data_IF_572567897069
#
_entry.id   IF_572567897069
#
_cell.length_a   1.000
_cell.length_b   1.000
_cell.length_c   1.000
_cell.angle_alpha   90.00
_cell.angle_beta   90.00
_cell.angle_gamma   90.00
#
_symmetry.space_group_name_H-M   'P 1'
#
loop_
_entity.id
_entity.type
_entity.pdbx_description
1 polymer ?
#
# COMPACT_ATOMS: atom_id res chain seq x y z
N UNK A 1 4.56 10.61 -20.04
CA UNK A 1 3.69 9.74 -18.93
C UNK A 1 4.50 10.68 -17.65
N UNK A 2 3.49 11.07 -16.66
CA UNK A 2 4.07 11.61 -15.48
C UNK A 2 4.53 10.50 -14.60
N UNK A 3 5.75 10.75 -13.74
CA UNK A 3 6.34 9.22 -13.16
C UNK A 3 5.87 9.18 -11.53
N UNK A 4 5.51 8.07 -11.15
CA UNK A 4 4.54 8.19 -10.07
C UNK A 4 5.56 8.89 -8.97
N UNK A 5 7.08 8.84 -9.07
CA UNK A 5 7.66 9.82 -8.28
C UNK A 5 7.35 11.35 -8.62
N UNK A 6 6.93 12.06 -9.74
CA UNK A 6 6.39 13.16 -9.69
C UNK A 6 4.82 13.62 -9.13
N UNK A 7 4.04 12.62 -8.58
CA UNK A 7 2.52 12.78 -8.32
C UNK A 7 2.90 13.32 -6.70
N UNK A 8 1.93 13.97 -6.44
CA UNK A 8 2.03 14.46 -4.54
C UNK A 8 2.06 12.78 -3.94
N UNK A 9 2.22 13.43 -2.49
CA UNK A 9 1.96 12.34 -1.84
C UNK A 9 1.02 12.58 -0.55
N UNK A 10 0.25 11.76 -0.70
CA UNK A 10 -0.53 11.48 0.84
C UNK A 10 0.19 11.59 1.87
N UNK A 11 -0.64 12.90 1.96
CA UNK A 11 -0.10 13.52 3.59
C UNK A 11 -1.40 13.18 4.82
N UNK A 12 -1.41 12.83 5.41
CA UNK A 12 -2.38 12.71 6.50
C UNK A 12 -1.81 12.40 7.82
N UNK A 13 -2.72 13.13 9.04
CA UNK A 13 -2.55 13.14 10.51
C UNK A 13 -3.02 12.27 11.32
N UNK A 14 -2.18 11.34 11.60
CA UNK A 14 -3.66 10.13 12.35
C UNK A 14 -3.42 10.57 13.94
N UNK A 15 -4.86 11.10 14.17
CA UNK A 15 -5.12 11.49 15.55
C UNK A 15 -5.43 9.93 16.68
N UNK A 16 -5.09 10.52 18.17
CA UNK A 16 -5.32 8.85 18.78
C UNK A 16 -6.26 8.41 18.55
N UNK A 17 -7.78 8.59 18.32
CA UNK A 17 -8.61 8.16 17.71
C UNK A 17 -8.72 7.40 16.67
N UNK A 18 -7.73 7.43 15.77
CA UNK A 18 -7.01 6.35 14.56
C UNK A 18 -7.64 7.05 13.32
N UNK A 19 -7.31 7.01 12.17
CA UNK A 19 -7.67 7.26 10.96
C UNK A 19 -8.00 6.14 9.93
N UNK A 20 -9.25 6.35 8.83
CA UNK A 20 -9.42 4.78 8.10
C UNK A 20 -9.04 5.34 7.05
N UNK A 21 -8.39 5.17 5.84
CA UNK A 21 -8.91 5.32 4.40
C UNK A 21 -9.35 4.55 3.37
N UNK A 22 -9.79 4.80 2.97
CA UNK A 22 -10.68 3.94 1.55
C UNK A 22 -9.79 4.34 0.18
N UNK A 23 -8.92 3.49 -0.26
CA UNK A 23 -8.11 3.74 -1.04
C UNK A 23 -8.14 2.79 -2.34
N UNK A 24 -7.82 3.06 -3.90
CA UNK A 24 -7.62 2.10 -4.73
C UNK A 24 -6.05 2.02 -5.04
N UNK A 25 -5.81 0.36 -5.69
CA UNK A 25 -4.26 0.40 -5.97
C UNK A 25 -4.52 0.23 -7.85
N UNK A 26 -3.85 0.94 -7.90
CA UNK A 26 -3.97 0.47 -9.71
C UNK A 26 -2.93 0.08 -10.82
N UNK A 27 -2.92 -1.57 -10.15
CA UNK A 27 -1.90 -1.93 -11.50
C UNK A 27 -1.03 -1.67 -12.70
N UNK A 28 -0.13 -1.21 -13.07
CA UNK A 28 0.48 -1.17 -14.38
C UNK A 28 1.40 -1.83 -15.27
N UNK A 29 0.99 -2.36 -16.24
CA UNK A 29 2.15 -3.07 -16.73
C UNK A 29 3.91 -2.74 -16.61
N UNK A 30 4.79 -3.46 -17.11
CA UNK A 30 5.92 -2.93 -17.02
C UNK A 30 5.79 -2.45 -18.73
N UNK A 31 6.08 -1.58 -18.77
CA UNK A 31 6.54 -1.23 -20.59
C UNK A 31 8.14 -0.80 -20.42
N UNK A 32 9.00 -2.00 -21.28
CA UNK A 32 10.23 -1.51 -21.70
C UNK A 32 11.27 -1.23 -20.30
N UNK A 33 11.55 -2.67 -20.03
CA UNK A 33 12.54 -2.58 -19.13
C UNK A 33 12.10 -1.70 -17.70
N UNK A 34 11.46 -0.85 -18.12
CA UNK A 34 11.60 0.23 -17.00
C UNK A 34 10.68 0.01 -15.36
N UNK A 35 11.65 0.14 -14.20
CA UNK A 35 10.13 0.02 -13.22
C UNK A 35 8.97 0.67 -12.65
N UNK A 36 7.79 0.31 -13.25
CA UNK A 36 6.37 1.34 -13.28
C UNK A 36 6.27 1.16 -11.70
N UNK A 37 5.48 2.45 -11.41
CA UNK A 37 5.22 2.60 -10.21
C UNK A 37 3.79 2.44 -10.24
N UNK A 38 3.07 1.84 -9.31
CA UNK A 38 1.84 1.53 -9.27
C UNK A 38 1.11 2.85 -8.46
N UNK A 39 0.44 3.90 -9.23
CA UNK A 39 -0.65 4.90 -8.22
C UNK A 39 -1.92 4.39 -7.38
N UNK A 40 -1.43 4.97 -6.14
CA UNK A 40 -2.60 5.30 -5.35
C UNK A 40 -3.51 6.44 -5.06
N UNK A 41 -5.03 6.07 -5.52
CA UNK A 41 -5.73 7.33 -5.29
C UNK A 41 -6.53 6.40 -4.30
N UNK A 42 -7.66 8.03 -3.74
CA UNK A 42 -8.15 7.67 -2.60
C UNK A 42 -9.95 7.86 -3.47
N UNK A 43 -10.87 6.38 -2.76
CA UNK A 43 -11.86 6.19 -3.25
C UNK A 43 -12.99 7.21 -3.49
N UNK A 44 -13.19 7.90 -2.67
CA UNK A 44 -14.03 9.76 -2.87
C UNK A 44 -13.51 10.30 -3.71
N UNK A 45 -11.98 10.31 -3.99
CA UNK A 45 -11.73 10.99 -4.77
C UNK A 45 -11.05 10.33 -5.81
N UNK A 46 -11.29 10.21 -6.91
CA UNK A 46 -10.11 9.40 -7.96
C UNK A 46 -9.16 10.42 -8.48
N UNK A 47 -9.53 11.77 -9.05
CA UNK A 47 -8.92 12.71 -9.14
C UNK A 47 -7.44 13.22 -8.82
N UNK A 48 -7.01 12.56 -7.52
CA UNK A 48 -6.09 13.07 -6.64
C UNK A 48 -5.60 11.91 -6.07
N UNK A 49 -4.33 12.59 -7.33
CA UNK A 49 -3.46 10.41 -7.36
C UNK A 49 -2.09 10.51 -6.27
N UNK A 50 -1.83 9.98 -6.04
CA UNK A 50 -0.74 9.58 -4.87
C UNK A 50 0.61 8.90 -5.69
N UNK A 51 1.85 9.06 -5.05
CA UNK A 51 2.90 8.17 -5.79
C UNK A 51 3.69 7.78 -4.64
N UNK A 52 3.57 8.44 -3.23
CA UNK A 52 4.27 8.27 -2.26
C UNK A 52 3.15 8.14 -1.17
N UNK A 53 3.71 8.10 0.30
CA UNK A 53 2.73 8.12 1.31
C UNK A 53 3.48 9.23 2.63
N UNK A 54 2.88 10.01 3.27
CA UNK A 54 3.67 10.45 4.49
C UNK A 54 2.94 10.44 5.66
N UNK A 55 2.92 9.74 6.34
CA UNK A 55 2.19 9.69 7.96
C UNK A 55 2.92 10.83 9.29
N UNK A 56 1.47 11.35 9.40
CA UNK A 56 2.23 11.78 10.88
C UNK A 56 1.14 11.33 11.95
N UNK A 57 1.60 10.53 12.92
CA UNK A 57 0.65 9.60 13.72
C UNK A 57 0.83 9.89 15.12
N UNK A 58 -0.09 10.07 15.79
CA UNK A 58 -0.01 10.79 17.42
C UNK A 58 -0.12 9.03 18.44
N UNK A 59 0.53 9.30 19.33
CA UNK A 59 1.27 8.37 19.96
C UNK A 59 0.09 7.23 20.23
N UNK A 60 -0.18 6.12 20.36
CA UNK A 60 -1.50 5.58 20.73
C UNK A 60 -2.38 4.88 19.47
N UNK A 61 -2.47 6.12 18.33
CA UNK A 61 -3.30 5.91 17.03
C UNK A 61 -2.63 4.83 16.41
N UNK A 62 -4.03 5.21 15.49
CA UNK A 62 -3.81 3.95 13.82
C UNK A 62 -4.25 3.97 13.21
N UNK A 63 -3.23 3.90 12.29
CA UNK A 63 -3.86 4.15 10.66
C UNK A 63 -4.51 2.82 10.08
N UNK A 64 -5.52 2.89 9.72
CA UNK A 64 -5.93 1.78 8.64
C UNK A 64 -5.82 2.03 7.04
N UNK A 65 -5.11 1.56 6.29
CA UNK A 65 -5.70 1.85 5.07
C UNK A 65 -6.29 0.46 4.20
N UNK A 66 -7.22 0.46 3.68
CA UNK A 66 -7.86 -0.43 3.27
C UNK A 66 -8.01 0.39 1.67
N UNK A 67 -7.16 -1.01 1.04
CA UNK A 67 -6.67 -0.83 -0.33
C UNK A 67 -7.39 -1.89 -1.23
N UNK A 68 -7.87 -1.15 -2.32
CA UNK A 68 -8.76 -2.34 -3.53
C UNK A 68 -7.90 -2.16 -4.72
N UNK A 69 -8.12 -3.21 -5.32
CA UNK A 69 -7.22 -3.32 -6.87
C UNK A 69 -8.14 -2.67 -7.82
N UNK A 70 -7.51 -1.99 -8.79
CA UNK A 70 -8.81 -1.50 -10.16
C UNK A 70 -7.72 -1.66 -11.31
N UNK A 71 -7.92 -2.83 -12.05
CA UNK A 71 -7.71 -3.85 -12.64
C UNK A 71 -7.96 -3.21 -14.35
N UNK A 72 -8.28 -1.67 -14.52
CA UNK A 72 -8.69 -1.31 -14.95
C UNK A 72 -7.49 -0.92 -16.58
N UNK A 73 -6.42 -0.50 -16.10
CA UNK A 73 -4.81 -0.62 -16.72
C UNK A 73 -4.18 -1.52 -16.80
N UNK A 74 -4.72 -2.79 -17.03
CA UNK A 74 -4.35 -4.23 -17.01
C UNK A 74 -5.57 -5.13 -17.44
N UNK A 75 -6.15 -4.62 -18.61
CA UNK A 75 -7.15 -5.27 -18.73
C UNK A 75 -7.27 -6.52 -19.55
N UNK A 76 -8.18 -7.91 -19.06
CA UNK A 76 -7.96 -9.20 -18.89
C UNK A 76 -6.84 -9.70 -18.46
N UNK A 77 -6.28 -9.45 -17.11
CA UNK A 77 -5.70 -10.11 -16.14
C UNK A 77 -6.65 -10.44 -14.75
N UNK A 78 -6.13 -11.51 -14.14
CA UNK A 78 -6.71 -11.37 -12.77
C UNK A 78 -5.99 -11.43 -11.73
N UNK A 79 -6.15 -10.02 -11.05
CA UNK A 79 -4.87 -9.94 -10.28
C UNK A 79 -5.30 -10.20 -8.78
N UNK A 80 -4.62 -10.72 -7.80
CA UNK A 80 -5.08 -11.16 -6.57
C UNK A 80 -3.74 -10.50 -5.63
N UNK A 81 -3.63 -10.05 -4.88
CA UNK A 81 -2.71 -9.34 -3.54
C UNK A 81 -2.24 -11.19 -3.31
N UNK A 82 -1.16 -11.25 -2.88
CA UNK A 82 -0.39 -12.33 -2.88
C UNK A 82 -0.66 -12.61 -0.92
N UNK A 83 -0.66 -14.02 -1.08
CA UNK A 83 -1.07 -14.49 0.36
C UNK A 83 0.45 -14.70 1.27
N UNK A 84 0.34 -15.05 2.23
CA UNK A 84 1.66 -15.50 2.88
C UNK A 84 0.80 -16.58 4.07
N UNK A 85 0.40 -18.22 3.93
CA UNK A 85 -0.01 -18.80 5.12
C UNK A 85 0.26 -18.65 6.04
N UNK A 86 1.90 -19.14 6.24
CA UNK A 86 2.84 -18.73 7.17
C UNK A 86 2.50 -17.79 8.05
N UNK A 87 2.46 -15.89 7.65
CA UNK A 87 2.96 -14.99 8.28
C UNK A 87 1.82 -14.23 7.51
N UNK A 88 0.58 -13.95 8.13
CA UNK A 88 -0.40 -12.66 7.60
C UNK A 88 0.23 -11.14 8.04
N UNK A 89 1.32 -11.19 8.92
CA UNK A 89 1.99 -9.85 9.01
C UNK A 89 2.08 -9.04 7.59
N UNK A 90 2.21 -9.10 6.78
CA UNK A 90 2.91 -8.94 5.10
C UNK A 90 2.22 -9.56 4.09
N UNK A 91 1.03 -9.79 4.22
CA UNK A 91 0.33 -9.95 2.89
C UNK A 91 0.30 -9.13 2.11
N UNK A 92 0.57 -9.02 0.66
CA UNK A 92 0.03 -8.27 -0.44
C UNK A 92 1.56 -7.35 -0.37
N UNK A 93 2.71 -7.13 0.26
CA UNK A 93 3.74 -6.68 0.55
C UNK A 93 4.91 -7.12 0.86
N UNK A 94 5.75 -6.30 0.58
CA UNK A 94 7.54 -6.99 0.96
C UNK A 94 8.07 -5.67 1.67
N UNK A 95 8.56 -5.91 2.92
CA UNK A 95 8.96 -4.46 4.00
C UNK A 95 10.58 -4.77 2.97
N UNK A 96 11.44 -3.88 2.97
CA UNK A 96 12.27 -3.31 2.56
C UNK A 96 12.63 -2.49 3.39
N UNK A 97 12.17 -2.01 4.52
CA UNK A 97 13.44 -1.70 5.70
C UNK A 97 13.79 -2.39 6.67
N UNK A 98 14.67 -2.99 7.12
CA UNK A 98 15.05 -4.34 7.76
C UNK A 98 14.71 -4.01 9.48
N UNK A 99 14.34 -2.94 9.73
CA UNK A 99 14.09 -2.70 11.57
C UNK A 99 12.61 -1.61 11.20
N UNK A 100 11.47 -2.04 10.90
CA UNK A 100 10.07 -1.69 10.81
C UNK A 100 10.15 -1.68 12.60
N UNK A 101 10.04 -0.45 13.03
CA UNK A 101 9.76 -0.72 14.47
C UNK A 101 8.01 -0.47 15.05
N UNK A 102 7.40 0.44 14.05
CA UNK A 102 5.67 0.02 14.41
C UNK A 102 5.64 -1.28 14.08
N UNK A 103 4.26 -1.07 14.91
CA UNK A 103 3.64 -2.67 14.27
C UNK A 103 3.19 -2.50 13.35
N UNK A 104 3.26 -3.21 11.94
CA UNK A 104 2.57 -3.35 10.99
C UNK A 104 2.32 -4.06 10.66
N UNK A 105 0.78 -4.79 9.98
CA UNK A 105 0.31 -5.49 9.86
C UNK A 105 -0.57 -5.77 8.09
N UNK A 106 -0.29 -6.43 7.48
CA UNK A 106 -0.87 -6.34 6.19
C UNK A 106 -1.62 -7.58 5.38
N UNK A 107 -3.23 -7.88 5.31
CA UNK A 107 -3.64 -8.69 5.33
C UNK A 107 -4.99 -8.40 4.34
N UNK A 108 -4.43 -9.52 3.45
CA UNK A 108 -5.43 -9.45 2.20
C UNK A 108 -6.59 -10.13 2.77
N UNK A 109 -7.66 -9.88 1.81
CA UNK A 109 -9.60 -9.97 2.23
C UNK A 109 -9.79 -10.26 1.21
N UNK A 110 -10.76 -11.39 0.59
CA UNK A 110 -11.17 -12.57 -0.02
C UNK A 110 -12.99 -11.20 -0.72
N UNK A 111 -12.99 -11.12 -1.63
CA UNK A 111 -14.07 -10.04 -1.91
C UNK A 111 -14.52 -11.14 -3.07
N UNK A 112 -16.13 -11.66 -2.82
CA UNK A 112 -16.41 -12.55 -4.23
C UNK A 112 -15.83 -13.53 -4.63
N UNK A 113 -14.81 -14.15 -3.82
CA UNK A 113 -13.98 -15.05 -4.49
C UNK A 113 -12.85 -15.16 -4.61
N UNK A 114 -12.28 -13.70 -4.57
CA UNK A 114 -10.79 -12.94 -4.89
C UNK A 114 -10.68 -12.17 -4.43
N UNK A 115 -9.01 -12.22 -3.90
CA UNK A 115 -7.98 -11.42 -2.49
C UNK A 115 -7.57 -10.21 -3.22
N UNK A 116 -9.18 -9.18 -3.70
CA UNK A 116 -8.74 -8.41 -4.15
C UNK A 116 -8.69 -6.63 -3.16
N UNK A 117 -9.24 -7.31 -2.14
CA UNK A 117 -8.33 -5.73 -1.19
C UNK A 117 -7.73 -6.24 0.09
N UNK A 118 -7.21 -5.27 0.12
CA UNK A 118 -5.96 -5.51 1.21
C UNK A 118 -5.97 -4.65 2.74
N UNK A 119 -5.75 -4.41 3.54
CA UNK A 119 -6.02 -3.99 4.76
C UNK A 119 -4.93 -3.77 5.53
N UNK A 120 -4.37 -2.82 5.13
CA UNK A 120 -2.73 -2.45 6.20
C UNK A 120 -3.27 -1.76 7.58
N UNK A 121 -2.39 -2.11 8.87
CA UNK A 121 -2.87 -1.41 9.51
C UNK A 121 -1.40 -1.28 10.40
N UNK A 122 -1.18 0.08 10.39
CA UNK A 122 0.56 0.92 11.47
C UNK A 122 -0.26 1.69 12.28
N UNK A 123 0.38 1.31 13.45
CA UNK A 123 0.45 2.08 14.77
C UNK A 123 1.92 2.03 15.48
N UNK A 124 2.24 3.36 15.30
CA UNK A 124 3.11 3.70 16.55
C UNK A 124 3.61 3.52 17.87
N UNK A 125 4.14 2.43 18.15
CA UNK A 125 3.88 2.48 19.83
C UNK A 125 5.19 3.10 20.73
N UNK A 126 6.26 3.67 19.58
CA UNK A 126 7.66 3.81 20.76
C UNK A 126 7.73 5.42 20.23
N UNK A 127 6.83 6.13 20.14
CA UNK A 127 6.82 7.83 19.21
C UNK A 127 7.98 7.89 18.53
N UNK A 128 8.55 7.13 17.75
CA UNK A 128 9.78 7.74 17.09
C UNK A 128 9.95 7.79 15.52
N UNK A 129 10.70 8.81 14.42
CA UNK A 129 10.50 8.84 13.04
C UNK A 129 11.08 6.91 12.69
N UNK A 130 9.80 6.40 11.50
CA UNK A 130 10.70 5.51 10.53
C UNK A 130 10.38 6.17 9.51
N UNK A 131 11.76 5.44 8.41
CA UNK A 131 11.73 5.70 7.33
C UNK A 131 10.96 4.21 6.40
N UNK A 132 10.12 4.04 6.24
CA UNK A 132 9.30 2.59 5.96
C UNK A 132 9.27 1.89 4.76
N UNK A 133 9.82 1.92 3.50
CA UNK A 133 9.97 1.32 2.37
C UNK A 133 9.59 0.03 1.84
N UNK A 134 8.40 -0.29 0.92
CA UNK A 134 7.85 -1.62 0.62
C UNK A 134 7.64 -1.74 -0.41
N UNK A 135 6.93 -3.13 -1.00
CA UNK A 135 6.93 -3.55 -2.21
C UNK A 135 5.56 -3.81 -2.25
N UNK A 136 4.11 -3.81 -3.41
CA UNK A 136 3.83 -3.88 -3.46
C UNK A 136 3.16 -5.53 -3.98
N UNK A 137 2.44 -6.48 -4.22
CA UNK A 137 2.56 -8.12 -4.71
C UNK A 137 1.21 -8.45 -4.57
N UNK A 138 1.13 -8.73 -6.27
CA UNK A 138 -0.16 -9.52 -6.86
C UNK A 138 0.26 -10.17 -7.54
N UNK A 139 -0.25 -11.07 -7.65
CA UNK A 139 -0.39 -12.64 -8.32
C UNK A 139 -1.36 -12.61 -9.66
N UNK A 140 -0.79 -12.80 -10.94
CA UNK A 140 -1.97 -13.33 -11.65
C UNK A 140 -2.53 -14.73 -11.47
N UNK A 141 -3.78 -15.22 -11.35
CA UNK A 141 -4.56 -15.97 -11.00
C UNK A 141 -4.20 -17.16 -11.96
N UNK A 142 -4.34 -16.43 -13.37
CA UNK A 142 -4.72 -17.71 -14.27
C UNK A 142 -3.02 -17.94 -14.81
N UNK A 143 -2.40 -17.44 -14.63
CA UNK A 143 -0.75 -17.47 -15.08
C UNK A 143 0.35 -17.66 -13.81
N UNK A 144 -0.40 -17.56 -12.90
CA UNK A 144 1.34 -17.69 -11.48
C UNK A 144 1.91 -16.32 -11.90
N UNK A 145 1.95 -15.69 -12.67
CA UNK A 145 3.12 -14.47 -12.73
C UNK A 145 2.62 -13.52 -11.65
N UNK A 146 3.84 -13.11 -11.15
CA UNK A 146 3.84 -12.16 -9.71
C UNK A 146 4.09 -11.09 -10.44
N UNK A 147 3.33 -9.58 -9.98
CA UNK A 147 3.48 -8.08 -10.39
C UNK A 147 4.08 -7.39 -9.00
N UNK A 148 4.80 -6.11 -9.16
CA UNK A 148 5.17 -6.29 -8.09
C UNK A 148 5.61 -4.56 -8.15
N UNK A 149 5.64 -3.63 -7.73
CA UNK A 149 5.90 -2.32 -7.88
C UNK A 149 6.10 -1.45 -6.23
N UNK A 150 6.56 -0.48 -6.11
CA UNK A 150 7.20 -0.16 -4.90
C UNK A 150 6.70 1.26 -4.48
N UNK A 151 6.87 1.28 -2.97
CA UNK A 151 6.96 2.71 -2.42
C UNK A 151 8.03 2.99 -2.53
N UNK A 152 9.19 3.76 -2.85
CA UNK A 152 10.75 3.72 -2.17
C UNK A 152 10.92 4.40 -0.99
N UNK A 153 9.88 5.81 -0.40
CA UNK A 153 9.75 6.82 0.30
C UNK A 153 8.98 6.98 1.40
N UNK A 154 7.97 6.18 1.36
CA UNK A 154 7.16 6.49 2.73
C UNK A 154 7.63 6.42 3.98
N UNK A 155 7.24 7.28 4.68
CA UNK A 155 7.64 8.08 5.78
C UNK A 155 6.47 7.85 7.21
N UNK A 156 6.79 7.78 8.11
CA UNK A 156 6.15 7.80 9.47
C UNK A 156 6.89 8.91 10.05
N UNK A 157 6.41 9.63 10.87
CA UNK A 157 6.72 10.86 11.63
C UNK A 157 5.74 11.06 12.99
N UNK A 158 6.30 10.94 13.98
CA UNK A 158 5.22 11.06 15.29
C UNK A 158 5.24 12.35 15.69
N UNK A 159 3.75 12.16 15.94
CA UNK A 159 3.33 13.91 16.99
C UNK A 159 3.31 14.02 17.68
N UNK A 160 3.82 15.40 18.49
CA UNK A 160 4.35 15.44 19.58
C UNK A 160 2.72 14.63 20.84
#
# INVERSE_FOLDING_TARGET
>A
MVNCADLPKLECEVPKEGLTLDLVLQPKEQVGGESQYWPLFNADNPEERFGNMHFSIAQGGVLTLKITLDLSEVPGRELEFVRYHQNHKLDGIIALSPDFRHQFRARAKEVDGDYTKLVIKIKDKESIPDNFSFLWMCVDVETGMHFVSGDPEAVINPLP
#
